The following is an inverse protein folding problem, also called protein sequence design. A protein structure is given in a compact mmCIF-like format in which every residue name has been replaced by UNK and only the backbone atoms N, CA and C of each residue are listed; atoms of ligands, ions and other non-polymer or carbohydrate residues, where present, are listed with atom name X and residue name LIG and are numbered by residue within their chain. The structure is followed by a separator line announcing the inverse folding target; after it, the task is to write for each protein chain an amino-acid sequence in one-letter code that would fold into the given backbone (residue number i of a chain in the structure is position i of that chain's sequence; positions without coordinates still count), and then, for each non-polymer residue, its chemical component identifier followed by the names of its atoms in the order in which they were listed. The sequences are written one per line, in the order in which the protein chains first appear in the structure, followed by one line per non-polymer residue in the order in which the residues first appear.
data_IF_140368820626
#
_entry.id   IF_140368820626
#
_cell.length_a   1.000
_cell.length_b   1.000
_cell.length_c   1.000
_cell.angle_alpha   90.00
_cell.angle_beta   90.00
_cell.angle_gamma   90.00
#
_symmetry.space_group_name_H-M   'P 1'
#
loop_
_entity.id
_entity.type
_entity.pdbx_description
1 polymer ?
#
# COMPACT_ATOMS: atom_id res chain seq x y z
N UNK A 1 -4.49 2.79 14.88
CA UNK A 1 -5.10 2.01 14.05
C UNK A 1 -3.66 1.17 13.59
N UNK A 2 -3.18 -0.40 13.24
CA UNK A 2 -2.45 -0.49 12.83
C UNK A 2 -2.85 -2.36 12.22
N UNK A 3 -2.14 -2.26 11.43
CA UNK A 3 -2.53 -3.33 9.61
C UNK A 3 -0.98 -4.03 9.51
N UNK A 4 -1.01 -5.41 10.04
CA UNK A 4 0.23 -6.15 9.47
C UNK A 4 -0.37 -7.58 8.77
N UNK A 5 0.75 -7.44 7.30
CA UNK A 5 -0.09 -8.85 6.45
C UNK A 5 1.09 -9.09 6.15
N UNK A 6 1.73 -10.18 5.48
CA UNK A 6 2.36 -10.69 5.20
C UNK A 6 2.53 -11.89 4.49
N UNK A 7 3.01 -12.47 3.74
CA UNK A 7 3.41 -13.97 2.91
C UNK A 7 4.84 -14.70 3.09
N UNK A 8 4.68 -15.92 3.55
CA UNK A 8 5.64 -16.74 3.63
C UNK A 8 5.93 -18.19 2.43
N UNK A 9 7.22 -18.29 1.42
CA UNK A 9 6.61 -19.00 0.74
C UNK A 9 8.12 -20.05 0.91
N UNK A 10 8.31 -21.95 0.80
CA UNK A 10 9.36 -22.47 0.87
C UNK A 10 9.78 -22.74 0.06
N UNK A 11 9.30 -22.11 -1.53
CA UNK A 11 9.67 -21.96 -2.56
C UNK A 11 9.84 -20.87 -3.74
N UNK A 12 9.97 -21.11 -4.66
CA UNK A 12 9.46 -19.52 -5.43
C UNK A 12 7.97 -20.18 -6.12
N UNK A 13 7.37 -19.03 -6.07
CA UNK A 13 5.84 -19.20 -6.64
C UNK A 13 5.41 -18.53 -8.29
N UNK A 14 4.65 -18.91 -8.55
CA UNK A 14 3.77 -18.28 -9.51
C UNK A 14 3.57 -16.56 -8.93
N UNK A 15 4.09 -15.66 -10.71
CA UNK A 15 3.41 -14.47 -10.32
C UNK A 15 2.45 -14.43 -10.27
N UNK A 16 1.08 -15.03 -9.96
CA UNK A 16 -0.13 -15.11 -9.76
C UNK A 16 -0.88 -15.39 -7.68
N UNK A 17 0.77 -15.69 -7.21
CA UNK A 17 0.80 -16.50 -5.84
C UNK A 17 1.56 -15.31 -5.21
N UNK A 18 1.91 -14.13 -5.96
CA UNK A 18 2.72 -13.41 -5.33
C UNK A 18 2.23 -12.20 -4.52
N UNK A 19 3.01 -12.25 -3.48
CA UNK A 19 2.82 -11.17 -2.51
C UNK A 19 3.20 -9.17 -2.78
N UNK A 20 2.06 -8.52 -2.86
CA UNK A 20 1.82 -7.42 -3.73
C UNK A 20 2.44 -6.44 -2.47
N UNK A 21 2.89 -5.55 -2.46
CA UNK A 21 2.84 -4.76 -1.38
C UNK A 21 2.79 -2.93 -1.67
N UNK A 22 2.35 -2.92 -3.29
CA UNK A 22 1.74 -1.28 -4.10
C UNK A 22 0.83 -1.22 -3.81
N UNK A 23 -0.18 -0.19 -3.94
CA UNK A 23 -1.02 -0.11 -4.74
C UNK A 23 -2.06 0.78 -3.26
N UNK A 24 -3.21 1.15 -3.62
CA UNK A 24 -4.34 1.28 -2.69
C UNK A 24 -4.57 1.02 -1.14
N UNK A 25 -4.91 -0.34 -1.36
CA UNK A 25 -4.66 -1.27 -0.17
C UNK A 25 -3.16 -1.48 0.36
N UNK A 26 -2.06 -1.15 -0.78
CA UNK A 26 -0.70 -1.56 0.18
C UNK A 26 -0.08 0.00 0.75
N UNK A 27 1.02 0.13 0.16
CA UNK A 27 2.10 0.75 0.38
C UNK A 27 1.31 2.32 -0.31
N UNK A 28 0.35 3.05 -0.17
CA UNK A 28 0.07 3.99 -0.85
C UNK A 28 0.10 4.98 -1.57
N UNK A 29 1.79 5.25 -1.17
CA UNK A 29 2.42 5.80 -1.76
C UNK A 29 3.29 5.65 -3.42
N UNK A 30 2.43 4.38 -3.71
CA UNK A 30 3.55 3.59 -5.08
C UNK A 30 2.18 2.97 -6.00
N UNK A 31 2.20 3.02 -6.79
CA UNK A 31 1.14 1.72 -8.09
C UNK A 31 0.81 0.79 -7.77
N UNK A 32 -0.17 0.33 -7.98
CA UNK A 32 -0.62 -1.03 -7.39
C UNK A 32 0.20 -2.04 -9.10
N UNK A 33 1.22 -3.10 -8.71
CA UNK A 33 1.76 -3.52 -9.01
C UNK A 33 3.21 -3.02 -8.82
N UNK A 34 3.13 -2.87 -7.87
CA UNK A 34 4.73 -2.64 -6.99
C UNK A 34 5.31 -3.12 -6.18
N UNK A 35 6.08 -4.02 -6.22
CA UNK A 35 6.68 -4.59 -4.91
C UNK A 35 5.82 -6.38 -4.94
N UNK A 36 6.17 -7.24 -6.02
CA UNK A 36 5.62 -8.40 -6.11
C UNK A 36 6.88 -9.50 -5.54
N UNK A 37 6.29 -10.46 -4.75
CA UNK A 37 7.69 -11.59 -4.59
C UNK A 37 6.90 -12.80 -3.63
N UNK A 38 7.89 -13.66 -3.72
CA UNK A 38 7.23 -14.86 -3.24
C UNK A 38 6.79 -14.51 -1.42
N UNK A 39 7.58 -13.90 -0.84
CA UNK A 39 7.88 -13.51 0.56
C UNK A 39 7.58 -12.05 0.82
N UNK A 40 6.57 -11.54 2.14
CA UNK A 40 6.75 -9.81 1.81
C UNK A 40 6.06 -10.03 3.54
N UNK A 41 6.19 -8.66 3.50
CA UNK A 41 5.37 -7.86 4.63
C UNK A 41 5.19 -6.43 4.37
N UNK A 42 3.83 -6.17 4.44
CA UNK A 42 2.58 -4.64 4.44
C UNK A 42 2.57 -4.48 5.91
N UNK A 43 2.87 -3.44 6.57
CA UNK A 43 2.92 -2.80 7.36
C UNK A 43 1.77 -1.44 7.34
N UNK A 44 1.23 -1.14 7.91
CA UNK A 44 0.40 -0.37 8.02
C UNK A 44 -0.02 0.71 9.06
N UNK A 45 -0.13 1.82 9.45
CA UNK A 45 -0.25 2.58 10.56
C UNK A 45 -1.32 4.07 10.37
N UNK A 46 -2.21 3.71 10.89
CA UNK A 46 -3.02 4.93 10.87
C UNK A 46 -3.58 5.88 12.43
N UNK A 47 -2.89 7.01 11.83
CA UNK A 47 -3.82 7.14 12.99
C UNK A 47 -5.06 8.46 13.15
N UNK A 48 -5.72 8.14 13.56
CA UNK A 48 -7.21 8.87 13.20
C UNK A 48 -8.31 9.40 13.93
N UNK A 49 -8.49 10.65 13.85
CA UNK A 49 -9.71 11.49 14.82
C UNK A 49 -10.68 11.26 14.11
N UNK A 50 -11.92 10.93 14.93
CA UNK A 50 -13.54 10.95 14.30
C UNK A 50 -13.99 12.20 14.88
N UNK A 51 -14.58 13.29 13.80
CA UNK A 51 -15.73 14.34 14.62
C UNK A 51 -16.61 14.06 13.61
N UNK A 52 -18.13 13.61 14.37
CA UNK A 52 -19.13 13.77 13.36
C UNK A 52 -19.19 11.86 12.51
N UNK A 53 -19.42 12.78 11.13
CA UNK A 53 -19.60 11.62 10.11
C UNK A 53 -18.54 12.04 9.31
N UNK A 54 -17.36 12.64 9.61
CA UNK A 54 -15.81 12.88 9.12
C UNK A 54 -15.09 12.59 10.27
N UNK A 55 -13.86 11.87 9.32
CA UNK A 55 -12.77 11.18 10.10
C UNK A 55 -11.55 11.41 9.47
N UNK A 56 -10.29 12.90 9.55
CA UNK A 56 -9.31 13.23 8.91
C UNK A 56 -8.61 12.35 9.76
N UNK A 57 -7.74 11.55 9.02
CA UNK A 57 -6.24 10.55 9.15
C UNK A 57 -5.04 10.49 8.68
N UNK A 58 -3.98 10.32 9.65
CA UNK A 58 -2.34 10.65 9.23
C UNK A 58 -2.01 9.18 8.69
N UNK A 59 -1.32 8.59 8.05
CA UNK A 59 -0.52 7.40 7.98
C UNK A 59 0.60 7.07 7.85
N UNK A 60 1.50 6.03 8.18
CA UNK A 60 2.47 5.64 6.95
C UNK A 60 2.63 3.87 6.98
N UNK A 61 2.84 3.60 5.12
CA UNK A 61 3.12 2.14 4.94
C UNK A 61 4.18 2.18 4.69
N UNK A 62 4.26 0.70 5.21
CA UNK A 62 5.81 -0.02 4.59
C UNK A 62 5.42 -1.24 4.43
N UNK A 63 6.34 -1.49 3.17
CA UNK A 63 6.23 -2.90 2.29
C UNK A 63 7.24 -2.87 1.83
N UNK A 64 7.74 -4.43 2.28
CA UNK A 64 9.15 -5.55 1.62
C UNK A 64 9.08 -6.65 1.28
N UNK A 65 9.42 -7.27 0.31
CA UNK A 65 9.15 -8.63 -0.62
C UNK A 65 10.39 -8.60 -1.09
N UNK A 66 10.52 -10.07 -0.73
CA UNK A 66 12.22 -10.78 -1.35
C UNK A 66 11.04 -11.51 -2.78
N UNK A 67 11.99 -10.80 -4.02
CA UNK A 67 10.95 -11.34 -5.29
C UNK A 67 11.11 -12.21 -5.44
N UNK A 68 12.29 -13.35 -5.23
CA UNK A 68 11.92 -15.04 -5.28
C UNK A 68 12.88 -15.49 -4.35
N UNK A 69 12.36 -16.67 -3.55
CA UNK A 69 13.11 -17.16 -2.31
C UNK A 69 13.98 -18.25 -2.80
N UNK A 70 14.46 -18.44 -4.07
CA UNK A 70 15.77 -18.98 -4.70
C UNK A 70 16.12 -17.82 -6.04
N UNK A 71 16.81 -17.11 -5.74
CA UNK A 71 17.56 -16.33 -7.09
C UNK A 71 18.79 -16.60 -7.07
N UNK A 72 19.70 -16.30 -8.16
CA UNK A 72 20.86 -16.03 -8.21
C UNK A 72 21.54 -14.63 -8.18
N UNK A 73 20.47 -13.41 -8.00
CA UNK A 73 20.85 -12.22 -8.26
C UNK A 73 21.21 -11.79 -6.64
N UNK A 74 21.98 -10.61 -6.89
CA UNK A 74 22.38 -9.96 -5.90
C UNK A 74 21.52 -9.08 -5.34
N UNK A 75 20.59 -8.65 -5.94
CA UNK A 75 19.27 -7.58 -5.56
C UNK A 75 18.00 -8.34 -5.70
N UNK A 76 17.55 -9.11 -4.59
CA UNK A 76 15.96 -9.84 -5.35
C UNK A 76 15.53 -9.42 -3.75
N UNK A 77 15.41 -8.39 -3.49
CA UNK A 77 14.44 -7.21 -2.58
C UNK A 77 13.91 -6.16 -3.21
N UNK A 78 12.63 -6.02 -2.73
CA UNK A 78 11.75 -4.94 -2.90
C UNK A 78 11.44 -3.80 -1.50
N UNK A 79 12.14 -2.54 -1.67
CA UNK A 79 10.98 -1.93 -0.07
C UNK A 79 10.95 -0.87 -0.56
N UNK A 80 9.41 -0.70 -0.13
CA UNK A 80 8.85 1.00 -0.43
C UNK A 80 8.33 1.43 0.40
N UNK A 81 8.09 2.33 1.06
CA UNK A 81 7.98 3.26 2.42
C UNK A 81 7.06 4.28 1.59
N UNK A 82 5.86 4.93 2.30
CA UNK A 82 5.43 6.14 2.31
C UNK A 82 4.35 6.69 3.51
N UNK A 83 4.09 7.90 3.38
CA UNK A 83 3.32 8.59 4.24
C UNK A 83 1.90 9.39 3.84
N UNK A 84 1.26 9.76 4.55
CA UNK A 84 0.44 10.59 3.73
C UNK A 84 -0.88 10.98 4.70
N UNK A 85 -1.71 11.77 4.15
CA UNK A 85 -3.10 12.22 5.19
C UNK A 85 -4.71 11.58 4.43
N UNK A 86 -5.36 11.82 4.84
CA UNK A 86 -6.52 11.10 4.59
C UNK A 86 -7.90 11.84 5.15
N UNK A 87 -8.90 11.77 4.67
CA UNK A 87 -10.06 11.46 5.46
C UNK A 87 -11.44 10.75 4.81
N UNK A 88 -11.73 10.34 5.62
CA UNK A 88 -13.40 9.20 5.42
C UNK A 88 -14.57 10.18 5.91
N UNK A 89 -15.49 9.99 5.30
CA UNK A 89 -16.94 10.64 5.46
C UNK A 89 -17.92 9.39 5.41
N UNK A 90 -18.89 9.25 6.01
CA UNK A 90 -20.16 8.57 5.72
C UNK A 90 -21.41 9.12 6.26
N UNK A 91 -22.15 9.25 5.37
CA UNK A 91 -23.78 10.03 5.45
C UNK A 91 -24.77 9.05 5.25
N UNK A 92 -26.03 9.36 5.47
CA UNK A 92 -27.16 8.60 4.79
C UNK A 92 -26.81 7.47 3.87
N UNK A 93 -25.66 6.02 4.23
CA UNK A 93 -25.64 5.29 3.28
C UNK A 93 -24.28 5.58 2.63
N UNK A 94 -24.28 6.48 2.01
CA UNK A 94 -22.93 6.95 1.79
C UNK A 94 -21.49 6.79 2.50
N UNK A 95 -20.35 6.83 1.65
CA UNK A 95 -19.19 6.57 3.03
C UNK A 95 -18.28 6.85 1.71
N UNK A 96 -17.45 7.41 1.92
CA UNK A 96 -16.14 8.07 1.16
C UNK A 96 -15.01 7.92 1.74
N UNK A 97 -13.72 7.36 1.11
CA UNK A 97 -12.19 7.62 1.77
C UNK A 97 -11.72 8.94 0.35
N UNK A 98 -10.93 9.37 0.99
CA UNK A 98 -9.77 10.41 0.29
C UNK A 98 -8.83 9.86 0.68
N UNK A 99 -7.11 9.82 -0.07
CA UNK A 99 -5.86 9.79 0.65
C UNK A 99 -5.15 10.22 -0.35
N UNK A 100 -4.29 10.93 -0.16
CA UNK A 100 -2.73 11.46 -0.21
C UNK A 100 -1.65 11.01 -0.16
N UNK A 101 -0.79 10.46 -0.67
CA UNK A 101 0.08 9.57 -0.10
C UNK A 101 1.38 10.09 -0.90
N UNK A 102 2.52 10.12 -0.26
CA UNK A 102 4.08 10.95 -0.88
C UNK A 102 5.00 9.46 0.06
N UNK A 103 5.74 9.47 -1.66
CA UNK A 103 6.88 8.19 -0.89
C UNK A 103 7.95 9.31 -0.06
N UNK A 104 8.43 8.19 0.59
CA UNK A 104 9.67 8.48 1.54
C UNK A 104 11.12 7.55 1.43
N UNK A 105 10.64 6.11 1.25
CA UNK A 105 11.65 5.73 1.26
C UNK A 105 11.29 4.52 -0.35
N UNK A 106 12.37 4.27 -1.10
CA UNK A 106 11.79 3.08 -1.77
C UNK A 106 12.19 3.74 -3.36
N UNK A 107 12.58 4.79 -3.93
CA UNK A 107 12.91 5.44 -4.78
C UNK A 107 11.88 5.46 -5.88
N UNK A 108 12.15 5.71 -7.20
CA UNK A 108 11.16 5.55 -8.25
C UNK A 108 9.86 4.01 -8.10
N UNK A 109 8.99 4.22 -8.83
CA UNK A 109 7.92 3.43 -9.37
C UNK A 109 8.73 2.40 -10.51
N UNK A 110 8.72 0.70 -10.21
CA UNK A 110 9.39 0.02 -11.06
C UNK A 110 8.26 -0.16 -12.11
N UNK A 111 6.78 -0.34 -11.99
CA UNK A 111 5.92 -0.74 -12.13
C UNK A 111 5.00 0.02 -12.99
N UNK A 112 5.23 1.22 -12.90
CA UNK A 112 4.93 2.33 -13.94
C UNK A 112 5.75 3.17 -14.65
N UNK A 113 5.75 3.46 -16.10
CA UNK A 113 6.05 4.43 -16.58
C UNK A 113 5.95 6.57 -16.03
N UNK A 114 5.17 6.08 -15.52
CA UNK A 114 4.87 7.88 -15.11
C UNK A 114 5.51 7.95 -13.36
N UNK A 115 5.67 8.57 -12.82
CA UNK A 115 6.52 9.05 -11.67
C UNK A 115 5.14 9.86 -11.53
N UNK A 116 4.16 9.77 -10.45
CA UNK A 116 3.36 10.30 -9.88
C UNK A 116 3.45 10.68 -8.17
N UNK A 117 4.19 11.54 -7.66
CA UNK A 117 4.26 11.81 -6.33
C UNK A 117 3.54 13.20 -5.90
N UNK A 118 2.88 13.50 -5.41
CA UNK A 118 1.98 12.32 -4.69
C UNK A 118 0.91 11.92 -5.20
N UNK A 119 0.44 10.47 -4.88
CA UNK A 119 -0.72 10.03 -5.33
C UNK A 119 -1.92 10.18 -4.59
N UNK A 120 -2.99 10.04 -5.10
CA UNK A 120 -4.20 10.77 -4.83
C UNK A 120 -4.93 9.29 -4.96
N UNK A 121 -5.90 8.39 -3.78
CA UNK A 121 -6.83 7.39 -4.02
C UNK A 121 -8.26 7.97 -3.65
N UNK A 122 -9.16 7.53 -4.36
CA UNK A 122 -10.44 7.47 -3.67
C UNK A 122 -12.01 6.16 -4.02
N UNK A 123 -12.00 6.51 -3.30
CA UNK A 123 -13.02 4.96 -2.87
C UNK A 123 -14.32 5.82 -2.74
N UNK A 124 -15.56 5.55 -3.10
CA UNK A 124 -16.53 6.04 -2.84
C UNK A 124 -17.71 4.69 -2.72
N UNK A 125 -18.53 4.63 -1.77
CA UNK A 125 -19.60 3.28 -1.47
C UNK A 125 -20.94 4.04 -1.42
N UNK A 126 -22.28 3.07 -1.77
CA UNK A 126 -23.08 3.31 -0.97
C UNK A 126 -24.01 1.96 -0.63
N UNK A 127 -24.76 1.93 0.30
CA UNK A 127 -25.36 0.93 1.26
C UNK A 127 -26.44 1.09 1.04
N UNK A 128 -27.26 0.24 0.41
CA UNK A 128 -28.75 0.50 0.00
C UNK A 128 -29.65 -0.97 0.90
#
# INVERSE_FOLDING_TARGET
FARVSGQKSDSNLDSSEDFGVGGAYGVRAYPSGEGYGDQGILTQVELRYRIQQVSPYLFYDFGHVRINKFSEETDNHRRIDGAGIGLRAAYKGFSTDLALAWRTRGGEPLSDSKDRNPRLWATVGYRF
#
